data_IF_092606375480
#
_entry.id   IF_092606375480
#
_cell.length_a   1.000
_cell.length_b   1.000
_cell.length_c   1.000
_cell.angle_alpha   90.00
_cell.angle_beta   90.00
_cell.angle_gamma   90.00
#
_symmetry.space_group_name_H-M   'P 1'
#
loop_
_entity.id
_entity.type
_entity.pdbx_description
1 polymer ?
#
# COMPACT_ATOMS: atom_id res chain seq x y z
N UNK A 1 -8.96 -38.30 1.84
CA UNK A 1 -8.01 -37.02 1.81
C UNK A 1 -8.89 -36.85 0.15
N UNK A 2 -9.53 -35.41 0.03
CA UNK A 2 -10.41 -34.72 -1.23
C UNK A 2 -9.23 -34.74 -2.50
N UNK A 3 -9.35 -35.24 -3.56
CA UNK A 3 -8.98 -35.37 -4.60
C UNK A 3 -8.45 -33.94 -5.19
N UNK A 4 -9.38 -32.86 -4.46
CA UNK A 4 -8.55 -31.54 -4.75
C UNK A 4 -7.51 -30.84 -4.40
N UNK A 5 -7.17 -31.16 -3.01
CA UNK A 5 -5.68 -30.78 -2.44
C UNK A 5 -4.46 -31.64 -2.77
N UNK A 6 -4.29 -32.39 -3.97
CA UNK A 6 -3.65 -33.18 -5.03
C UNK A 6 -3.60 -32.61 -5.95
N UNK A 7 -4.33 -32.04 -6.50
CA UNK A 7 -4.18 -31.57 -7.76
C UNK A 7 -2.60 -30.72 -7.68
N UNK A 8 -2.05 -31.09 -8.91
CA UNK A 8 -0.94 -30.65 -9.38
C UNK A 8 -0.43 -29.02 -9.19
N UNK A 9 0.43 -28.52 -8.28
CA UNK A 9 0.39 -27.21 -8.20
C UNK A 9 -0.21 -26.27 -7.23
N UNK A 10 -1.04 -27.45 -6.22
CA UNK A 10 -1.66 -27.05 -5.24
C UNK A 10 -0.93 -26.14 -4.07
N UNK A 11 0.43 -27.01 -3.87
CA UNK A 11 1.05 -25.97 -2.95
C UNK A 11 1.41 -25.13 -3.29
N UNK A 12 1.82 -24.39 -4.45
CA UNK A 12 2.54 -23.36 -4.72
C UNK A 12 1.46 -22.21 -4.73
N UNK A 13 0.12 -22.97 -4.90
CA UNK A 13 -0.87 -22.28 -5.49
C UNK A 13 -1.38 -21.23 -3.68
N UNK A 14 -1.44 -22.52 -2.97
CA UNK A 14 -1.72 -22.30 -1.40
C UNK A 14 -0.37 -21.31 -0.79
N UNK A 15 0.88 -21.68 -1.12
CA UNK A 15 2.08 -20.92 -0.69
C UNK A 15 1.86 -19.23 -1.02
N UNK A 16 0.99 -18.97 -2.65
CA UNK A 16 0.96 -17.96 -3.15
C UNK A 16 -0.14 -17.07 -2.10
N UNK A 17 -1.76 -17.63 -1.45
CA UNK A 17 -2.47 -17.78 -1.48
C UNK A 17 -2.27 -17.18 0.45
N UNK A 18 -1.32 -17.90 0.29
CA UNK A 18 -0.85 -17.84 2.51
C UNK A 18 0.36 -16.82 2.70
N UNK A 19 1.19 -16.18 1.56
CA UNK A 19 2.08 -15.45 2.08
C UNK A 19 0.96 -13.88 2.11
N UNK A 20 1.54 -13.01 2.99
CA UNK A 20 0.90 -12.23 3.94
C UNK A 20 1.29 -10.82 2.73
N UNK A 21 1.96 -10.76 1.84
CA UNK A 21 1.65 -9.75 1.20
C UNK A 21 0.66 -9.87 0.08
N UNK A 22 0.89 -11.07 -0.31
CA UNK A 22 0.18 -11.40 -1.63
C UNK A 22 -1.47 -11.59 -1.25
N UNK A 23 -1.80 -12.20 0.34
CA UNK A 23 -2.73 -12.21 0.86
C UNK A 23 -3.55 -10.48 1.12
N UNK A 24 -2.75 -9.62 1.73
CA UNK A 24 -3.45 -8.30 1.42
C UNK A 24 -3.68 -7.70 0.08
N UNK A 25 -2.71 -7.98 -1.00
CA UNK A 25 -3.02 -7.70 -2.64
C UNK A 25 -4.40 -8.52 -2.99
N UNK A 26 -4.68 -9.71 -2.72
CA UNK A 26 -5.59 -10.23 -2.87
C UNK A 26 -7.07 -9.54 -2.45
N UNK A 27 -7.24 -9.31 -1.42
CA UNK A 27 -8.79 -8.54 -0.33
C UNK A 27 -8.39 -7.20 -0.36
N UNK A 28 -7.90 -6.05 -1.28
CA UNK A 28 -7.56 -4.72 -1.25
C UNK A 28 -8.91 -4.47 -1.43
N UNK A 29 -9.44 -3.43 -0.58
CA UNK A 29 -10.87 -2.50 -0.95
C UNK A 29 -10.39 -1.61 -1.72
N UNK A 30 -9.47 -1.63 -2.56
CA UNK A 30 -9.42 -0.40 -3.60
C UNK A 30 -8.14 -0.51 -4.31
N UNK A 31 -7.62 -1.99 -5.03
CA UNK A 31 -6.64 -2.29 -5.68
C UNK A 31 -5.64 -1.02 -6.85
N UNK A 32 -4.68 -1.15 -6.99
CA UNK A 32 -4.25 -0.01 -8.12
C UNK A 32 -4.37 -0.76 -9.72
N UNK A 33 -4.11 -0.02 -10.65
CA UNK A 33 -4.04 -0.67 -11.80
C UNK A 33 -2.97 -2.01 -11.98
N UNK A 34 -3.36 -3.11 -12.03
CA UNK A 34 -2.04 -4.15 -12.32
C UNK A 34 -2.40 -5.37 -10.85
N UNK A 35 -3.20 -4.70 -9.75
CA UNK A 35 -3.32 -5.69 -8.68
C UNK A 35 -5.38 -5.99 -8.77
N UNK A 36 -5.73 -5.84 -9.78
CA UNK A 36 -7.23 -6.38 -10.05
C UNK A 36 -7.59 -7.87 -9.73
N UNK A 37 -8.48 -8.14 -8.83
CA UNK A 37 -8.95 -9.91 -8.37
C UNK A 37 -8.61 -10.47 -10.14
N UNK A 38 -8.96 -9.83 -11.26
CA UNK A 38 -8.88 -10.84 -12.42
C UNK A 38 -6.78 -10.58 -13.07
N UNK A 39 -6.64 -10.00 -12.48
CA UNK A 39 -5.17 -9.33 -12.77
C UNK A 39 -4.53 -10.94 -11.79
N UNK A 40 -4.79 -10.98 -10.43
CA UNK A 40 -3.64 -11.50 -9.89
C UNK A 40 -4.40 -13.09 -9.89
N UNK A 41 -5.52 -13.19 -10.69
CA UNK A 41 -5.25 -14.83 -10.85
C UNK A 41 -5.07 -15.34 -11.92
N UNK A 42 -4.85 -14.05 -12.96
CA UNK A 42 -4.10 -14.78 -13.89
C UNK A 42 -2.50 -15.09 -13.89
N UNK A 43 -1.75 -13.95 -12.61
CA UNK A 43 -0.65 -14.28 -12.17
C UNK A 43 -0.40 -15.55 -11.39
N UNK A 44 -1.15 -16.00 -10.64
CA UNK A 44 -1.13 -16.90 -10.13
C UNK A 44 -1.21 -18.21 -10.93
N UNK A 45 -2.13 -18.40 -11.95
CA UNK A 45 -2.36 -18.88 -13.03
C UNK A 45 -1.31 -19.16 -13.66
N UNK A 46 -0.65 -18.00 -13.89
CA UNK A 46 0.77 -18.00 -14.75
C UNK A 46 1.76 -18.76 -14.33
N UNK A 47 2.35 -18.34 -12.79
CA UNK A 47 3.17 -18.87 -11.62
C UNK A 47 3.09 -20.81 -11.38
N UNK A 48 1.30 -21.00 -11.23
CA UNK A 48 1.54 -22.32 -11.48
C UNK A 48 1.58 -23.25 -12.42
N UNK A 49 1.39 -22.81 -13.52
CA UNK A 49 1.46 -23.45 -15.26
C UNK A 49 2.75 -23.19 -15.25
N UNK A 50 3.45 -22.45 -15.36
CA UNK A 50 4.95 -22.52 -15.46
C UNK A 50 5.71 -23.25 -14.29
N UNK A 51 5.43 -23.17 -12.92
CA UNK A 51 6.06 -24.53 -11.86
C UNK A 51 6.08 -26.25 -12.52
N UNK A 52 4.87 -26.34 -12.99
CA UNK A 52 4.13 -27.73 -12.55
C UNK A 52 3.57 -27.89 -14.14
N UNK A 53 4.01 -27.50 -14.97
CA UNK A 53 3.03 -27.82 -16.26
C UNK A 53 1.66 -28.18 -16.48
N UNK A 54 1.02 -27.34 -15.45
CA UNK A 54 -0.66 -27.26 -15.64
C UNK A 54 -1.10 -26.04 -16.62
N UNK A 55 -2.61 -26.15 -16.92
CA UNK A 55 -3.18 -25.44 -17.68
C UNK A 55 -4.67 -24.72 -17.38
N UNK A 56 -4.10 -23.84 -15.84
CA UNK A 56 -5.01 -23.68 -15.19
C UNK A 56 -4.97 -22.16 -15.73
N UNK A 57 -6.62 -21.58 -15.63
CA UNK A 57 -7.05 -20.29 -16.31
C UNK A 57 -7.85 -19.49 -15.44
N UNK A 58 -7.37 -18.55 -15.50
CA UNK A 58 -8.10 -17.26 -14.36
C UNK A 58 -9.60 -17.77 -13.46
N UNK A 59 -10.33 -18.45 -14.26
CA UNK A 59 -11.69 -19.07 -13.58
C UNK A 59 -10.82 -20.23 -12.58
N UNK A 60 -10.41 -20.82 -13.05
CA UNK A 60 -10.35 -22.64 -12.07
C UNK A 60 -9.58 -21.50 -10.85
N UNK A 61 -8.96 -20.77 -11.16
CA UNK A 61 -8.23 -20.01 -10.18
C UNK A 61 -8.89 -19.46 -9.57
N UNK A 62 -10.09 -18.71 -9.74
CA UNK A 62 -11.20 -17.94 -8.40
C UNK A 62 -11.81 -19.03 -7.82
N UNK A 63 -12.40 -20.52 -8.63
CA UNK A 63 -12.91 -21.39 -8.14
C UNK A 63 -12.19 -22.03 -7.27
N UNK A 64 -10.79 -22.02 -6.93
CA UNK A 64 -9.70 -23.01 -6.79
C UNK A 64 -9.92 -21.61 -4.93
N UNK A 65 -9.71 -20.54 -4.96
CA UNK A 65 -9.65 -19.92 -4.10
C UNK A 65 -10.86 -19.97 -3.30
N UNK A 66 -12.03 -19.82 -3.86
CA UNK A 66 -13.25 -19.92 -3.24
C UNK A 66 -13.42 -20.97 -2.74
N UNK A 67 -13.25 -22.51 -3.08
CA UNK A 67 -13.51 -23.43 -2.55
C UNK A 67 -12.10 -23.65 -1.17
N UNK A 68 -10.85 -23.15 -1.37
CA UNK A 68 -9.90 -23.40 -0.43
C UNK A 68 -10.71 -22.53 0.66
N UNK A 69 -11.43 -21.56 0.57
CA UNK A 69 -11.58 -20.89 1.65
C UNK A 69 -13.09 -21.62 2.35
N UNK A 70 -13.96 -21.84 1.67
CA UNK A 70 -15.35 -22.90 2.16
C UNK A 70 -14.69 -24.04 3.05
N UNK A 71 -13.67 -24.31 2.80
CA UNK A 71 -12.42 -25.12 3.44
C UNK A 71 -12.11 -25.08 4.91
N UNK A 72 -11.70 -23.97 4.85
CA UNK A 72 -10.69 -23.09 6.12
C UNK A 72 -11.99 -22.63 6.64
N UNK A 73 -13.16 -22.61 6.59
CA UNK A 73 -14.33 -22.03 7.31
C UNK A 73 -14.73 -22.98 7.91
N UNK A 74 -14.91 -24.11 7.15
CA UNK A 74 -15.55 -25.81 7.83
C UNK A 74 -14.71 -26.07 8.85
N UNK A 75 -13.25 -25.50 8.80
CA UNK A 75 -12.38 -26.66 9.57
C UNK A 75 -12.68 -25.38 10.46
N UNK A 76 -12.74 -24.33 10.86
CA UNK A 76 -12.69 -23.26 12.05
C UNK A 76 -13.55 -23.35 12.84
N UNK A 77 -14.96 -23.13 11.95
CA UNK A 77 -15.69 -23.59 12.55
C UNK A 77 -16.06 -25.07 13.59
N UNK A 78 -15.36 -25.91 13.52
CA UNK A 78 -15.07 -27.14 13.52
C UNK A 78 -14.54 -27.26 14.85
N UNK A 79 -13.33 -26.09 15.00
CA UNK A 79 -12.57 -25.56 15.84
C UNK A 79 -13.69 -25.20 16.98
N UNK A 80 -14.44 -23.87 16.70
CA UNK A 80 -14.54 -23.26 17.21
C UNK A 80 -16.17 -23.89 17.73
N UNK A 81 -16.57 -24.90 17.21
CA UNK A 81 -17.87 -25.90 17.97
C UNK A 81 -17.70 -26.50 18.86
N UNK A 82 -15.99 -27.01 19.38
CA UNK A 82 -15.74 -28.18 20.49
C UNK A 82 -15.03 -26.92 21.47
N UNK A 83 -15.24 -25.82 21.95
CA UNK A 83 -14.77 -25.34 22.97
C UNK A 83 -15.54 -25.71 23.70
N UNK A 84 -16.64 -26.59 24.15
CA UNK A 84 -17.44 -26.97 24.97
C UNK A 84 -17.76 -28.44 25.42
N UNK A 85 -16.38 -29.06 26.07
CA UNK A 85 -16.31 -30.69 26.49
C UNK A 85 -15.26 -31.13 25.69
N UNK A 86 -14.51 -32.02 26.25
CA UNK A 86 -13.92 -33.39 26.71
C UNK A 86 -13.89 -33.95 25.21
N UNK A 87 -13.24 -33.42 24.15
CA UNK A 87 -13.16 -34.25 22.91
C UNK A 87 -11.53 -34.07 23.04
N UNK A 88 -10.46 -35.32 22.81
CA UNK A 88 -9.04 -35.37 22.82
C UNK A 88 -8.59 -34.34 21.69
N UNK A 89 -7.98 -33.75 22.34
CA UNK A 89 -7.14 -32.03 21.08
C UNK A 89 -6.88 -32.92 19.78
N UNK A 90 -6.52 -34.02 20.08
CA UNK A 90 -5.84 -34.70 18.94
C UNK A 90 -7.13 -35.21 17.32
N UNK A 91 -7.88 -35.82 18.14
CA UNK A 91 -8.70 -36.35 17.09
C UNK A 91 -9.94 -35.13 16.72
N UNK A 92 -9.91 -34.11 17.49
CA UNK A 92 -10.53 -32.60 16.64
C UNK A 92 -9.02 -31.98 15.56
N UNK A 93 -8.08 -32.00 15.70
CA UNK A 93 -7.03 -31.59 15.19
C UNK A 93 -6.89 -32.60 13.78
N UNK A 94 -6.86 -33.78 14.07
CA UNK A 94 -6.73 -34.95 12.49
C UNK A 94 -8.32 -34.45 11.75
N UNK A 95 -9.45 -34.12 12.30
CA UNK A 95 -10.57 -33.83 11.59
C UNK A 95 -10.64 -32.60 11.15
N UNK A 96 -10.27 -31.78 11.35
CA UNK A 96 -9.68 -30.39 10.75
C UNK A 96 -9.29 -30.84 9.67
N UNK A 97 -7.76 -31.25 9.55
CA UNK A 97 -6.75 -31.57 8.78
C UNK A 97 -7.28 -32.41 7.63
N UNK A 98 -7.98 -32.82 8.05
CA UNK A 98 -9.16 -34.31 6.73
C UNK A 98 -9.79 -33.41 6.17
N UNK A 99 -10.47 -31.93 6.59
CA UNK A 99 -11.13 -30.96 5.94
C UNK A 99 -10.17 -30.19 5.08
N UNK A 100 -9.28 -29.58 5.73
CA UNK A 100 -8.33 -28.05 5.22
C UNK A 100 -7.28 -28.81 5.80
N UNK A 101 -6.04 -29.85 4.64
CA UNK A 101 -4.42 -30.18 5.15
C UNK A 101 -3.86 -28.47 5.05
N UNK A 102 -4.09 -27.84 4.52
CA UNK A 102 -3.58 -26.44 5.15
C UNK A 102 -4.13 -25.38 6.25
N UNK A 103 -4.58 -26.01 6.86
CA UNK A 103 -5.14 -25.18 7.95
C UNK A 103 -4.42 -24.06 8.76
N UNK A 104 -3.37 -24.79 9.28
CA UNK A 104 -2.36 -23.96 9.97
C UNK A 104 -1.84 -22.90 9.14
N UNK A 105 -1.68 -23.26 7.88
CA UNK A 105 -1.00 -21.63 6.92
C UNK A 105 -2.49 -21.07 6.67
N UNK A 106 -2.98 -21.10 6.30
CA UNK A 106 -4.84 -20.28 5.97
C UNK A 106 -5.13 -19.42 6.84
N UNK A 107 -4.98 -20.64 8.87
CA UNK A 107 -5.56 -19.58 9.70
C UNK A 107 -4.18 -18.85 10.10
N UNK A 108 -3.12 -18.67 9.86
CA UNK A 108 -1.82 -17.54 9.88
C UNK A 108 -2.41 -16.27 9.34
N UNK A 109 -3.02 -16.57 7.91
CA UNK A 109 -3.30 -15.57 7.31
C UNK A 109 -4.80 -14.70 7.42
N UNK A 110 -5.82 -15.82 7.92
CA UNK A 110 -7.25 -15.33 7.70
C UNK A 110 -7.58 -14.90 9.64
N UNK A 111 -6.67 -15.51 10.15
CA UNK A 111 -7.20 -15.22 11.49
C UNK A 111 -6.57 -14.02 12.06
N UNK A 112 -5.05 -13.38 11.38
CA UNK A 112 -4.60 -12.34 11.33
C UNK A 112 -3.06 -12.60 12.39
N UNK A 113 -3.00 -14.05 12.47
CA UNK A 113 -1.55 -14.08 13.49
C UNK A 113 -0.64 -14.30 11.93
N UNK A 114 -0.06 -13.21 11.70
CA UNK A 114 0.77 -12.71 10.40
C UNK A 114 2.14 -13.48 11.32
N UNK A 115 2.41 -14.46 11.50
CA UNK A 115 3.55 -15.37 11.46
C UNK A 115 4.29 -15.89 9.85
N UNK A 116 5.31 -15.00 9.67
CA UNK A 116 5.80 -15.51 8.47
C UNK A 116 5.75 -17.34 7.98
N UNK A 117 4.59 -17.65 6.73
CA UNK A 117 4.63 -18.89 6.88
C UNK A 117 5.25 -19.85 7.25
N UNK A 118 5.29 -20.50 8.61
CA UNK A 118 6.46 -21.92 8.90
C UNK A 118 6.50 -22.95 7.51
N UNK A 119 8.16 -23.13 7.59
CA UNK A 119 8.58 -24.17 6.62
C UNK A 119 7.59 -24.96 7.16
N UNK A 120 7.26 -26.45 5.72
CA UNK A 120 6.75 -27.22 5.65
C UNK A 120 6.96 -28.34 7.03
N UNK A 121 6.22 -28.97 7.94
CA UNK A 121 6.54 -29.30 9.05
C UNK A 121 6.25 -31.02 8.71
N UNK A 122 7.39 -31.19 8.00
CA UNK A 122 7.60 -33.23 7.78
C UNK A 122 7.57 -33.23 9.43
N UNK A 123 7.09 -34.33 9.33
CA UNK A 123 6.86 -34.98 11.00
C UNK A 123 7.13 -36.60 10.99
N UNK A 124 8.28 -37.47 12.06
CA UNK A 124 8.12 -36.66 13.37
C UNK A 124 9.27 -37.54 13.88
N UNK A 125 9.85 -37.33 14.84
CA UNK A 125 9.81 -38.01 16.39
C UNK A 125 9.50 -36.65 17.45
N UNK A 126 7.99 -36.77 18.21
CA UNK A 126 8.41 -35.89 19.85
C UNK A 126 9.06 -35.86 20.74
N UNK A 127 9.13 -35.61 22.21
CA UNK A 127 8.60 -34.73 22.29
C UNK A 127 9.30 -32.99 23.28
N UNK A 128 9.12 -31.96 23.84
CA UNK A 128 8.97 -31.45 24.94
C UNK A 128 8.20 -29.99 25.30
N UNK A 129 7.35 -30.11 26.04
CA UNK A 129 6.56 -29.14 26.79
C UNK A 129 7.01 -27.31 26.54
N UNK A 130 5.85 -26.64 27.58
CA UNK A 130 6.03 -24.77 27.36
C UNK A 130 6.49 -24.09 26.32
N UNK A 131 5.69 -22.91 26.28
CA UNK A 131 5.01 -22.00 27.56
C UNK A 131 3.69 -21.33 26.67
N UNK A 132 3.12 -21.07 27.96
CA UNK A 132 1.69 -20.47 27.39
C UNK A 132 1.73 -18.76 26.68
N UNK A 133 0.47 -18.33 26.53
CA UNK A 133 -0.01 -17.16 26.36
C UNK A 133 0.51 -16.63 24.58
N UNK A 134 -0.90 -16.77 23.83
CA UNK A 134 -1.66 -15.54 23.23
C UNK A 134 -2.71 -15.79 22.80
N UNK A 135 -3.93 -15.78 23.32
CA UNK A 135 -5.24 -15.27 22.92
C UNK A 135 -5.50 -14.15 23.06
N UNK A 136 -5.40 -13.03 22.40
CA UNK A 136 -6.26 -12.18 21.66
C UNK A 136 -7.29 -12.68 20.49
N UNK A 137 -8.59 -12.92 21.33
CA UNK A 137 -9.91 -12.84 20.86
C UNK A 137 -10.49 -11.33 20.09
N UNK A 138 -9.99 -10.69 18.76
CA UNK A 138 -10.56 -10.03 18.50
C UNK A 138 -11.75 -10.37 17.21
N UNK A 139 -12.51 -10.05 18.45
CA UNK A 139 -14.35 -10.64 17.24
C UNK A 139 -14.42 -9.46 16.66
N UNK A 140 -14.29 -8.65 14.96
CA UNK A 140 -14.25 -8.29 14.17
C UNK A 140 -14.52 -8.67 12.42
N UNK A 141 -15.65 -9.86 11.92
CA UNK A 141 -16.27 -9.69 11.15
C UNK A 141 -17.12 -10.60 11.02
N UNK A 142 -18.59 -9.86 11.45
CA UNK A 142 -19.85 -10.49 11.21
C UNK A 142 -20.62 -9.42 10.33
N UNK A 143 -21.11 -9.19 8.99
CA UNK A 143 -21.54 -8.70 8.16
C UNK A 143 -20.78 -8.81 6.84
N UNK A 144 -21.32 -9.77 6.02
CA UNK A 144 -22.12 -9.86 4.76
C UNK A 144 -22.30 -11.37 4.02
N UNK A 145 -23.31 -11.88 4.54
CA UNK A 145 -23.93 -13.06 3.99
C UNK A 145 -25.52 -12.68 2.97
N UNK A 146 -24.93 -12.54 1.66
CA UNK A 146 -25.58 -12.24 0.76
C UNK A 146 -25.17 -13.10 -0.43
N UNK A 147 -24.95 -14.25 -0.66
CA UNK A 147 -24.95 -14.55 -1.99
C UNK A 147 -25.93 -16.31 -1.52
N UNK A 148 -27.27 -16.28 -2.02
CA UNK A 148 -27.91 -16.92 -2.98
C UNK A 148 -27.25 -18.43 -3.28
N UNK A 149 -28.27 -19.12 -2.82
CA UNK A 149 -28.38 -20.32 -3.29
C UNK A 149 -28.41 -20.92 -4.88
N UNK A 150 -27.11 -21.23 -5.52
CA UNK A 150 -26.92 -22.35 -6.44
C UNK A 150 -26.87 -23.21 -6.25
N UNK A 151 -28.43 -23.76 -6.48
CA UNK A 151 -28.77 -25.22 -6.68
C UNK A 151 -28.15 -26.01 -8.17
N UNK A 152 -27.56 -26.99 -7.87
CA UNK A 152 -26.93 -27.83 -9.13
C UNK A 152 -27.69 -28.53 -9.92
N UNK A 153 -28.13 -27.74 -10.84
CA UNK A 153 -28.73 -28.37 -11.92
C UNK A 153 -28.09 -28.14 -13.33
N UNK A 154 -27.14 -28.98 -14.15
CA UNK A 154 -26.75 -28.46 -15.39
C UNK A 154 -27.51 -30.11 -16.14
N UNK A 155 -28.55 -29.18 -17.37
CA UNK A 155 -27.63 -29.97 -18.57
C UNK A 155 -27.89 -28.83 -19.76
N UNK A 156 -26.86 -29.28 -20.53
CA UNK A 156 -26.67 -28.76 -22.19
C UNK A 156 -28.11 -27.76 -22.73
N UNK A 157 -28.16 -26.55 -22.97
CA UNK A 157 -28.51 -26.50 -24.71
C UNK A 157 -27.84 -25.55 -25.43
N UNK A 158 -27.00 -25.36 -26.18
CA UNK A 158 -26.95 -25.41 -27.06
C UNK A 158 -27.84 -23.96 -27.92
N UNK A 159 -27.59 -22.22 -27.59
CA UNK A 159 -28.21 -21.63 -28.68
C UNK A 159 -27.85 -19.96 -28.80
N UNK A 160 -27.30 -20.07 -30.08
CA UNK A 160 -26.81 -18.50 -30.83
C UNK A 160 -27.27 -17.70 -30.43
N UNK A 161 -26.27 -16.74 -30.48
CA UNK A 161 -26.77 -15.00 -31.12
C UNK A 161 -27.80 -14.38 -30.96
N UNK A 162 -27.50 -13.38 -30.05
CA UNK A 162 -27.90 -11.72 -31.19
C UNK A 162 -27.57 -10.89 -30.12
N UNK A 163 -26.39 -9.70 -30.38
CA UNK A 163 -26.38 -8.60 -30.14
C UNK A 163 -27.63 -7.88 -30.96
N UNK A 164 -28.48 -6.98 -29.46
CA UNK A 164 -28.95 -5.64 -30.56
C UNK A 164 -28.92 -4.51 -29.46
N UNK A 165 -28.49 -3.56 -29.48
CA UNK A 165 -28.47 -2.48 -28.69
C UNK A 165 -29.65 -1.78 -29.59
N UNK A 166 -30.61 -1.00 -28.24
CA UNK A 166 -30.75 0.27 -29.06
C UNK A 166 -30.75 0.72 -27.52
N UNK A 167 -30.09 2.25 -27.94
CA UNK A 167 -30.27 3.15 -26.38
C UNK A 167 -31.54 4.35 -27.05
N UNK A 168 -32.16 3.80 -26.09
CA UNK A 168 -33.36 5.42 -25.76
C UNK A 168 -33.39 6.05 -24.66
N UNK A 169 -33.00 7.01 -24.25
CA UNK A 169 -32.77 8.04 -23.76
C UNK A 169 -34.14 8.75 -23.91
N UNK A 170 -35.03 8.87 -22.77
CA UNK A 170 -36.02 9.83 -22.51
C UNK A 170 -36.26 9.69 -20.75
N UNK A 171 -36.22 10.88 -20.27
CA UNK A 171 -36.75 11.54 -19.35
C UNK A 171 -38.00 11.86 -18.90
N UNK A 172 -38.21 10.93 -17.85
CA UNK A 172 -39.19 12.21 -17.10
C UNK A 172 -39.86 11.08 -15.62
N UNK A 173 -39.45 11.95 -14.45
CA UNK A 173 -40.02 12.23 -12.99
C UNK A 173 -41.10 10.95 -12.34
N UNK A 174 -40.79 10.42 -11.52
CA UNK A 174 -41.27 9.15 -10.67
C UNK A 174 -40.83 9.32 -9.49
N UNK A 175 -40.34 10.72 -8.93
CA UNK A 175 -39.95 10.53 -7.47
C UNK A 175 -40.71 10.75 -6.33
N UNK A 176 -41.98 10.16 -5.77
CA UNK A 176 -42.93 10.34 -4.88
C UNK A 176 -43.71 9.29 -4.00
N UNK A 177 -43.45 7.83 -4.62
CA UNK A 177 -43.92 7.13 -4.25
C UNK A 177 -43.55 5.45 -3.43
N UNK A 178 -41.73 5.74 -3.62
CA UNK A 178 -40.89 4.86 -2.87
C UNK A 178 -40.94 5.05 -1.43
N UNK A 179 -41.49 6.49 -1.02
CA UNK A 179 -41.38 6.47 0.89
C UNK A 179 -42.46 6.46 1.37
N UNK A 180 -43.68 5.85 0.94
CA UNK A 180 -44.74 5.44 1.88
C UNK A 180 -44.83 3.92 1.97
N UNK A 181 -44.48 2.99 1.08
CA UNK A 181 -44.39 1.35 1.50
C UNK A 181 -42.97 1.13 2.25
N UNK A 182 -41.74 1.81 2.54
CA UNK A 182 -41.36 1.66 3.32
C UNK A 182 -41.20 1.45 4.46
N UNK A 183 -41.80 2.64 4.93
CA UNK A 183 -42.26 3.11 6.44
C UNK A 183 -43.63 1.95 6.68
N UNK A 184 -44.18 1.07 5.86
CA UNK A 184 -44.90 0.15 5.92
C UNK A 184 -44.24 -0.93 6.80
N UNK A 185 -43.69 -1.14 5.89
CA UNK A 185 -42.54 -2.43 5.94
C UNK A 185 -41.66 -2.76 6.89
N UNK A 186 -41.41 -1.58 7.37
CA UNK A 186 -40.37 -0.89 8.72
C UNK A 186 -41.48 -1.19 10.05
N UNK A 187 -43.20 -0.50 9.66
CA UNK A 187 -43.48 -0.45 11.19
C UNK A 187 -43.96 -2.21 10.98
N UNK A 188 -43.81 -3.27 10.00
CA UNK A 188 -44.81 -4.65 9.82
C UNK A 188 -43.52 -5.54 10.45
N UNK A 189 -42.14 -5.32 10.21
CA UNK A 189 -40.68 -5.85 10.73
C UNK A 189 -40.75 -5.49 12.24
N UNK A 190 -41.23 -4.30 12.76
CA UNK A 190 -40.87 -3.81 14.21
C UNK A 190 -42.40 -4.69 14.78
N UNK A 191 -43.25 -4.74 14.28
CA UNK A 191 -44.59 -5.80 14.97
C UNK A 191 -44.14 -6.51 15.18
N UNK A 192 -43.91 -7.21 13.98
CA UNK A 192 -43.30 -8.97 13.99
C UNK A 192 -42.12 -9.34 14.81
N UNK A 193 -41.20 -8.46 15.09
CA UNK A 193 -39.97 -8.44 16.46
C UNK A 193 -40.60 -8.28 17.36
N UNK A 194 -41.65 -7.33 18.08
CA UNK A 194 -42.84 -7.12 19.29
C UNK A 194 -43.29 -8.43 19.60
N UNK A 195 -44.08 -9.40 18.43
CA UNK A 195 -44.63 -10.53 18.53
C UNK A 195 -43.65 -11.66 18.77
N UNK A 196 -42.77 -12.01 18.25
CA UNK A 196 -41.98 -12.51 18.73
C UNK A 196 -41.42 -12.48 20.00
N UNK A 197 -40.99 -11.29 20.45
CA UNK A 197 -40.69 -11.19 22.00
C UNK A 197 -41.44 -11.50 22.65
N UNK A 198 -42.79 -11.41 22.61
CA UNK A 198 -44.02 -11.50 23.26
C UNK A 198 -44.33 -13.36 23.40
N UNK A 199 -43.63 -13.64 22.63
CA UNK A 199 -43.38 -15.56 22.10
C UNK A 199 -42.90 -15.89 23.20
N UNK A 200 -41.30 -15.79 22.62
CA UNK A 200 -40.43 -15.65 23.61
C UNK A 200 -40.61 -15.78 25.02
N UNK A 201 -40.86 -14.51 25.69
CA UNK A 201 -41.36 -14.76 27.31
C UNK A 201 -42.11 -15.72 27.77
N UNK A 202 -43.45 -15.70 26.89
CA UNK A 202 -44.12 -16.79 27.26
C UNK A 202 -43.45 -18.16 27.13
N UNK A 203 -42.77 -18.61 26.16
CA UNK A 203 -42.21 -19.84 26.16
C UNK A 203 -41.27 -20.01 27.29
N UNK A 204 -40.35 -18.73 27.74
CA UNK A 204 -39.43 -19.04 28.99
C UNK A 204 -40.10 -18.93 30.22
N UNK A 205 -41.10 -18.28 30.48
CA UNK A 205 -41.93 -18.22 31.72
C UNK A 205 -42.46 -19.46 31.90
N UNK A 206 -43.04 -20.60 30.73
CA UNK A 206 -43.28 -21.51 30.37
C UNK A 206 -42.49 -22.81 30.84
N UNK A 207 -40.65 -22.50 30.45
CA UNK A 207 -39.66 -23.30 30.87
C UNK A 207 -39.11 -23.03 32.25
N UNK A 208 -38.92 -21.72 32.58
CA UNK A 208 -38.60 -21.17 34.47
C UNK A 208 -39.74 -22.05 35.49
N UNK A 209 -41.04 -22.55 34.78
CA UNK A 209 -42.69 -23.35 35.73
C UNK A 209 -42.03 -24.46 35.83
N UNK A 210 -41.50 -24.54 34.73
CA UNK A 210 -40.87 -26.61 34.65
C UNK A 210 -39.83 -26.80 35.18
N UNK A 211 -38.81 -25.81 35.21
CA UNK A 211 -37.48 -25.90 35.95
C UNK A 211 -37.52 -26.18 37.83
N UNK A 212 -39.12 -25.68 38.28
CA UNK A 212 -38.57 -24.81 40.07
C UNK A 212 -38.07 -24.17 40.16
N UNK A 213 -37.42 -23.53 39.15
CA UNK A 213 -36.31 -22.05 39.37
C UNK A 213 -37.32 -21.34 40.06
N UNK A 214 -37.22 -21.13 41.62
CA UNK A 214 -38.16 -19.48 42.32
C UNK A 214 -37.93 -18.38 41.39
N UNK A 215 -38.95 -17.76 41.34
CA UNK A 215 -38.85 -16.41 40.96
C UNK A 215 -37.61 -15.57 41.43
N UNK A 216 -37.59 -15.47 42.66
CA UNK A 216 -36.42 -14.57 43.22
C UNK A 216 -35.29 -15.20 42.76
N UNK A 217 -34.92 -16.29 42.88
CA UNK A 217 -33.71 -16.56 42.25
C UNK A 217 -33.01 -16.43 40.50
N UNK A 218 -33.85 -16.29 39.83
CA UNK A 218 -34.76 -15.63 38.48
C UNK A 218 -34.23 -14.14 38.75
N UNK A 219 -34.56 -13.76 39.14
CA UNK A 219 -34.30 -12.07 39.28
C UNK A 219 -33.17 -11.80 39.67
N UNK A 220 -32.57 -12.43 40.74
CA UNK A 220 -31.08 -12.25 41.18
C UNK A 220 -30.23 -12.80 39.42
N UNK A 221 -30.67 -13.50 39.00
CA UNK A 221 -29.89 -13.85 37.87
C UNK A 221 -29.60 -12.84 36.53
N UNK A 222 -31.05 -12.48 36.50
CA UNK A 222 -31.60 -11.24 35.50
C UNK A 222 -30.53 -9.91 35.99
N UNK A 223 -30.45 -9.72 37.40
CA UNK A 223 -29.44 -8.33 37.92
C UNK A 223 -27.71 -8.50 37.81
N UNK A 224 -28.04 -9.86 37.78
CA UNK A 224 -25.98 -10.33 37.63
C UNK A 224 -25.67 -10.18 36.31
N UNK A 225 -26.92 -10.46 35.31
CA UNK A 225 -26.36 -10.08 33.82
C UNK A 225 -26.53 -9.10 33.49
N UNK A 226 -27.67 -7.95 33.87
CA UNK A 226 -27.33 -6.42 33.90
C UNK A 226 -26.00 -5.98 34.11
N UNK A 227 -25.79 -6.23 35.44
CA UNK A 227 -24.49 -5.95 35.73
C UNK A 227 -23.28 -6.06 34.81
N UNK A 228 -23.17 -7.54 34.47
CA UNK A 228 -22.71 -7.80 33.54
C UNK A 228 -22.66 -6.94 32.66
N UNK A 229 -23.77 -6.82 31.98
CA UNK A 229 -23.75 -5.80 30.48
C UNK A 229 -23.33 -4.49 30.71
N UNK A 230 -23.59 -3.70 31.58
CA UNK A 230 -22.89 -2.46 32.16
C UNK A 230 -21.23 -2.06 32.41
N UNK A 231 -20.89 -3.91 32.85
CA UNK A 231 -19.28 -4.14 33.31
C UNK A 231 -18.60 -3.91 31.64
N UNK A 232 -19.49 -4.57 30.20
CA UNK A 232 -18.72 -4.93 28.82
C UNK A 232 -19.28 -3.31 28.40
N UNK A 233 -20.18 -2.66 28.97
CA UNK A 233 -20.64 -1.39 27.90
C UNK A 233 -19.75 -0.33 28.73
N UNK A 234 -19.52 -0.37 30.12
CA UNK A 234 -17.78 0.23 30.68
C UNK A 234 -16.50 -0.08 29.88
N UNK A 235 -16.47 -1.25 30.17
CA UNK A 235 -14.83 -1.87 29.02
C UNK A 235 -15.12 -1.14 28.02
N UNK A 236 -16.10 -1.74 27.15
CA UNK A 236 -15.66 -0.98 25.75
C UNK A 236 -15.55 0.26 25.54
N UNK A 237 -16.23 1.26 26.19
CA UNK A 237 -16.41 2.22 26.35
C UNK A 237 -14.47 2.60 26.67
N UNK A 238 -14.46 2.32 28.03
CA UNK A 238 -12.77 2.69 28.07
C UNK A 238 -11.60 2.18 27.05
N UNK A 239 -11.74 0.65 26.51
CA UNK A 239 -11.68 0.37 25.42
C UNK A 239 -11.33 1.65 23.97
N UNK A 240 -12.99 2.68 23.75
CA UNK A 240 -12.85 3.41 22.50
C UNK A 240 -12.42 4.56 23.20
N UNK A 241 -12.24 5.02 24.22
CA UNK A 241 -11.46 6.41 24.71
C UNK A 241 -9.70 5.90 24.76
N UNK A 242 -9.47 4.58 25.18
CA UNK A 242 -7.84 4.64 24.60
C UNK A 242 -7.56 4.16 23.53
N UNK A 243 -8.30 4.28 22.69
CA UNK A 243 -7.58 3.74 20.82
C UNK A 243 -8.21 5.24 20.65
N UNK A 244 -8.82 6.29 21.35
CA UNK A 244 -8.74 7.37 20.69
C UNK A 244 -7.81 8.70 20.80
N UNK A 245 -7.41 8.15 22.13
CA UNK A 245 -5.94 8.44 22.71
C UNK A 245 -5.17 7.98 22.41
N UNK A 246 -4.96 6.98 21.91
CA UNK A 246 -3.93 6.46 21.22
C UNK A 246 -3.48 6.87 19.46
N UNK A 247 -4.62 6.91 18.66
CA UNK A 247 -4.83 7.75 17.71
C UNK A 247 -4.06 9.54 17.65
N UNK A 248 -5.01 10.33 18.56
CA UNK A 248 -4.64 11.50 18.67
C UNK A 248 -2.48 11.64 18.73
N UNK A 249 -2.60 10.91 19.92
CA UNK A 249 -0.98 10.50 20.18
C UNK A 249 -0.04 10.42 18.39
N UNK A 250 -0.10 9.49 17.34
CA UNK A 250 -0.12 8.98 16.15
C UNK A 250 -0.07 9.83 15.41
N UNK A 251 -1.14 10.66 15.68
CA UNK A 251 -1.69 11.99 14.65
C UNK A 251 -1.00 13.18 14.57
N UNK A 252 -0.85 13.21 16.78
CA UNK A 252 -0.02 14.48 16.82
C UNK A 252 1.77 13.92 16.83
N UNK A 253 2.54 13.06 16.87
CA UNK A 253 3.63 12.36 16.42
C UNK A 253 4.06 12.63 14.63
N UNK A 254 3.31 11.91 13.86
CA UNK A 254 3.02 12.60 12.04
C UNK A 254 3.21 13.60 12.08
N UNK A 255 2.53 14.78 12.51
CA UNK A 255 2.27 16.27 12.62
C UNK A 255 3.84 16.92 12.95
N UNK A 256 4.79 16.72 13.94
CA UNK A 256 5.76 16.60 14.49
C UNK A 256 6.76 16.28 13.55
N UNK A 257 7.17 15.01 12.88
CA UNK A 257 8.26 14.60 11.90
C UNK A 257 7.45 15.23 10.74
N UNK A 258 6.13 15.43 10.12
CA UNK A 258 5.92 16.37 9.11
C UNK A 258 6.64 17.67 9.45
N UNK A 259 6.79 18.63 10.36
CA UNK A 259 7.03 19.67 10.52
C UNK A 259 8.99 19.80 10.77
N UNK A 260 9.22 18.53 11.17
CA UNK A 260 10.86 18.41 11.30
C UNK A 260 11.39 17.92 9.75
N UNK A 261 10.91 17.06 9.23
CA UNK A 261 11.31 16.56 7.58
C UNK A 261 10.96 18.01 6.73
N UNK A 262 9.58 19.09 6.80
CA UNK A 262 9.80 20.53 6.24
C UNK A 262 11.46 21.24 6.34
N UNK A 263 11.28 21.21 8.19
CA UNK A 263 12.59 21.89 8.38
C UNK A 263 13.94 21.37 8.13
N UNK A 264 14.11 20.23 7.75
CA UNK A 264 15.54 19.81 7.39
C UNK A 264 15.30 19.65 5.51
N UNK A 265 14.64 19.50 5.15
CA UNK A 265 14.29 20.10 3.82
C UNK A 265 14.39 21.50 3.34
N UNK A 266 14.26 22.28 4.30
CA UNK A 266 14.55 24.11 3.95
C UNK A 266 15.80 24.30 4.34
N UNK A 267 16.43 23.47 5.70
CA UNK A 267 17.59 23.48 5.75
C UNK A 267 18.66 23.17 4.74
N UNK A 268 18.54 21.79 4.01
CA UNK A 268 19.20 21.59 3.20
C UNK A 268 19.17 22.22 1.91
N UNK A 269 17.83 23.10 1.40
CA UNK A 269 18.01 24.14 0.23
C UNK A 269 18.77 25.24 1.02
N UNK A 270 18.95 26.00 1.95
CA UNK A 270 19.63 26.72 2.18
C UNK A 270 21.42 26.91 2.25
N UNK A 271 21.48 25.01 3.10
CA UNK A 271 23.18 24.92 2.35
C UNK A 271 23.62 24.87 1.13
N UNK A 272 22.67 24.07 -0.27
CA UNK A 272 22.87 24.13 -1.31
C UNK A 272 22.99 25.61 -2.04
N UNK A 273 21.69 26.48 -1.25
CA UNK A 273 22.12 28.01 -1.88
C UNK A 273 22.85 28.65 -1.69
N UNK A 274 23.98 28.15 0.00
CA UNK A 274 25.24 28.79 0.18
C UNK A 274 26.42 28.78 -0.73
N UNK A 275 26.23 27.02 -1.45
CA UNK A 275 27.21 26.56 -1.68
C UNK A 275 27.39 27.10 -3.25
N UNK A 276 26.05 27.11 -3.75
CA UNK A 276 26.12 28.15 -5.62
C UNK A 276 26.49 29.55 -5.16
N UNK A 277 26.17 30.30 -3.80
CA UNK A 277 26.97 31.43 -4.23
C UNK A 277 28.46 31.36 -3.69
N UNK A 278 28.72 30.19 -3.14
CA UNK A 278 30.22 30.64 -2.91
C UNK A 278 30.99 29.89 -4.29
N UNK A 279 30.31 29.31 -4.79
CA UNK A 279 30.65 28.96 -6.68
C UNK A 279 30.42 30.13 -7.45
N UNK A 280 29.59 30.86 -7.83
CA UNK A 280 29.24 32.12 -8.21
C UNK A 280 30.53 33.07 -7.99
N UNK A 281 31.25 33.41 -6.66
CA UNK A 281 31.63 34.64 -5.91
C UNK A 281 33.01 33.70 -6.59
N UNK A 282 33.12 32.53 -6.68
CA UNK A 282 34.40 32.11 -6.88
C UNK A 282 34.74 32.53 -8.47
N UNK A 283 33.24 32.07 -9.24
CA UNK A 283 33.78 32.22 -11.06
C UNK A 283 33.47 33.34 -11.11
N UNK A 284 33.56 34.91 -10.08
CA UNK A 284 33.34 36.30 -10.57
C UNK A 284 35.20 36.34 -10.23
N UNK A 285 35.55 35.52 -9.01
CA UNK A 285 36.98 35.77 -8.87
C UNK A 285 37.89 35.98 -9.72
N UNK A 286 37.26 34.27 -10.66
CA UNK A 286 38.73 33.99 -11.58
C UNK A 286 38.03 35.12 -12.66
N UNK A 287 36.78 35.44 -13.31
CA UNK A 287 36.88 36.16 -14.30
C UNK A 287 37.56 37.61 -13.95
N UNK A 288 37.28 38.06 -12.78
CA UNK A 288 38.50 39.23 -12.66
C UNK A 288 39.81 38.93 -12.88
N UNK A 289 40.11 38.37 -12.00
CA UNK A 289 41.33 37.49 -12.40
C UNK A 289 41.84 37.23 -13.94
N UNK A 290 41.12 36.56 -14.39
CA UNK A 290 41.40 36.88 -15.91
C UNK A 290 41.35 37.68 -16.52
N UNK A 291 40.86 38.66 -16.42
CA UNK A 291 40.98 40.43 -16.95
C UNK A 291 42.05 41.04 -16.76
N UNK A 292 42.48 41.19 -15.36
CA UNK A 292 43.53 41.62 -14.88
C UNK A 292 44.85 40.44 -15.46
N UNK A 293 44.66 39.42 -16.01
CA UNK A 293 46.11 38.88 -16.55
C UNK A 293 45.71 38.99 -17.74
N UNK A 294 44.74 39.51 -18.95
CA UNK A 294 44.60 40.21 -20.02
C UNK A 294 44.99 41.11 -19.95
N UNK A 295 45.08 42.15 -19.14
CA UNK A 295 44.99 43.58 -19.19
C UNK A 295 46.66 43.78 -18.98
N UNK A 296 47.70 42.63 -18.34
CA UNK A 296 48.68 43.00 -17.94
C UNK A 296 49.68 42.50 -19.36
N UNK A 297 49.04 41.42 -19.74
CA UNK A 297 49.51 41.15 -21.27
C UNK A 297 49.68 41.98 -22.23
N UNK A 298 48.30 42.56 -22.28
CA UNK A 298 48.03 43.62 -23.98
C UNK A 298 49.26 44.94 -23.04
N UNK A 299 49.21 45.27 -21.81
CA UNK A 299 50.38 46.06 -21.42
C UNK A 299 51.60 46.07 -21.64
N UNK A 300 51.92 44.69 -21.63
CA UNK A 300 53.51 44.02 -21.96
C UNK A 300 53.18 43.98 -23.11
N UNK A 301 52.50 43.86 -24.42
CA UNK A 301 52.74 43.70 -25.82
C UNK A 301 52.70 45.25 -26.17
N UNK A 302 51.91 46.35 -25.67
CA UNK A 302 52.11 47.49 -25.96
C UNK A 302 53.76 48.26 -25.89
N UNK A 303 53.83 47.34 -24.72
CA UNK A 303 55.45 48.16 -24.40
C UNK A 303 56.43 47.83 -25.37
N UNK A 304 56.62 46.29 -25.53
CA UNK A 304 57.35 45.75 -26.63
C UNK A 304 57.21 46.22 -27.82
N UNK A 305 56.30 46.65 -28.32
CA UNK A 305 55.88 47.67 -29.72
C UNK A 305 56.32 48.58 -29.50
N UNK A 306 56.72 49.31 -28.77
CA UNK A 306 57.05 50.82 -28.37
C UNK A 306 59.00 50.85 -28.59
N UNK A 307 59.46 49.67 -27.51
CA UNK A 307 60.94 49.39 -27.63
C UNK A 307 61.09 49.16 -28.83
N UNK A 308 60.24 48.42 -29.52
CA UNK A 308 60.55 47.96 -30.99
C UNK A 308 60.32 49.24 -32.01
N UNK A 309 59.65 50.03 -31.78
CA UNK A 309 59.19 51.41 -32.72
C UNK A 309 60.64 52.14 -32.50
N UNK A 310 60.71 52.60 -31.34
CA UNK A 310 62.31 53.23 -30.80
C UNK A 310 63.40 52.39 -31.54
N UNK A 311 63.79 51.66 -31.30
CA UNK A 311 65.01 50.97 -32.13
C UNK A 311 64.91 51.05 -33.54
N UNK A 312 63.64 50.78 -33.78
CA UNK A 312 63.44 50.97 -35.44
C UNK A 312 63.96 52.20 -35.93
N UNK A 313 63.54 53.34 -35.24
CA UNK A 313 63.64 55.01 -35.34
C UNK A 313 64.82 55.45 -35.25
N UNK A 314 65.49 54.65 -33.94
CA UNK A 314 66.79 55.11 -33.83
C UNK A 314 67.84 54.14 -34.65
N UNK A 315 67.78 53.35 -35.86
CA UNK A 315 68.22 52.63 -36.72
C UNK A 315 68.49 53.25 -37.75
N UNK A 316 67.28 54.08 -38.39
CA UNK A 316 66.95 54.41 -39.23
C UNK A 316 67.40 56.11 -38.96
N UNK A 317 67.88 56.53 -37.99
CA UNK A 317 68.56 58.10 -37.39
C UNK A 317 69.94 58.48 -38.23
N UNK A 318 70.91 57.45 -37.69
CA UNK A 318 72.06 57.22 -38.80
C UNK A 318 71.92 57.48 -40.76
N UNK A 319 70.94 56.77 -40.68
CA UNK A 319 71.03 56.77 -42.26
C UNK A 319 70.36 58.16 -42.84
N UNK A 320 69.27 58.55 -41.84
CA UNK A 320 68.95 59.75 -42.36
C UNK A 320 69.85 61.09 -42.04
N UNK A 321 70.82 60.86 -41.05
CA UNK A 321 71.64 61.49 -40.76
C UNK A 321 73.17 61.98 -41.60
N UNK A 322 73.30 60.70 -42.25
CA UNK A 322 74.47 60.24 -42.95
C UNK A 322 73.59 61.30 -44.73
N UNK A 323 72.47 61.08 -45.19
CA UNK A 323 71.86 61.37 -46.06
C UNK A 323 71.79 62.94 -46.27
N UNK A 324 71.79 63.36 -45.08
CA UNK A 324 71.39 65.14 -44.76
C UNK A 324 72.95 65.92 -45.05
N UNK A 325 73.81 64.90 -44.08
CA UNK A 325 75.07 65.78 -43.74
C UNK A 325 75.80 65.38 -45.60
N UNK A 326 75.28 64.12 -46.25
CA UNK A 326 75.81 64.46 -47.85
C UNK A 326 74.69 65.73 -48.56
N UNK A 327 74.19 66.21 -48.42
CA UNK A 327 73.06 67.18 -49.21
C UNK A 327 73.68 68.62 -48.37
N UNK A 328 74.80 68.45 -47.48
CA UNK A 328 74.82 70.06 -46.97
C UNK A 328 76.55 70.16 -47.52
N UNK A 329 76.99 69.24 -48.29
CA UNK A 329 78.57 69.14 -49.03
C UNK A 329 78.58 69.48 -50.73
N UNK A 330 77.10 69.83 -50.83
CA UNK A 330 76.99 70.64 -52.45
C UNK A 330 77.32 71.98 -51.83
N UNK A 331 78.65 72.18 -53.03
CA UNK A 331 79.34 73.63 -52.89
C UNK A 331 78.34 74.64 -53.59
N UNK A 332 78.24 75.75 -52.92
CA UNK A 332 77.21 76.46 -53.89
C UNK A 332 78.31 77.06 -55.18
N UNK A 333 78.15 76.55 -56.14
CA UNK A 333 78.56 76.96 -57.32
C UNK A 333 77.76 78.40 -57.98
N UNK A 334 78.65 79.02 -57.70
CA UNK A 334 78.67 80.31 -57.75
C UNK A 334 78.32 80.80 -59.90
N UNK A 335 77.05 81.21 -60.00
CA UNK A 335 77.12 81.25 -61.65
C UNK A 335 76.05 82.94 -61.33
N UNK A 336 77.30 83.72 -61.15
CA UNK A 336 76.70 85.41 -61.18
C UNK A 336 78.45 85.83 -62.12
N UNK A 337 78.18 86.03 -63.29
CA UNK A 337 78.93 86.86 -64.21
C UNK A 337 78.55 86.82 -65.49
N UNK A 338 78.28 87.40 -66.17
CA UNK A 338 78.08 89.17 -66.85
C UNK A 338 77.41 89.65 -68.10
N UNK A 339 76.93 90.40 -68.32
CA UNK A 339 78.20 91.96 -68.59
C UNK A 339 78.01 92.89 -67.11
#
# INVERSE_FOLDING_TARGET
>A
MSKFWSTPGMDTFVDWVTDPDNHARLYAHQPPAGNRPIDIHKEIAELVNKKHGTTWDTVAVKSKIAYSRKKYDAARRLAEATGVGDTDETTLRDAMLEKCPFYDRFHAVYAGIIKRNPPLQKHPPVPKAQDESSLAVDKFLEKNDIMDDMDDSVPDSDLSFQCQSTVDTRSSNTSHSKGKLWKIEQKRAAEDVIKNFETLERKYMDVASRRGVGLEEWLRREELLLKRLDDIERKHTEMLRKREEALEKREAAFAQEKKESKAESEAKVLIEWARIQQEWTRYHQALADFKLSVSIRSFVLIRVLQVILVIITAKDVPQVVKSMLNLTRAEPRCLLNHP
#
